data_IF_387194418332
#
_entry.id   IF_387194418332
#
_cell.length_a   1.000
_cell.length_b   1.000
_cell.length_c   1.000
_cell.angle_alpha   90.00
_cell.angle_beta   90.00
_cell.angle_gamma   90.00
#
_symmetry.space_group_name_H-M   'P 1'
#
loop_
_entity.id
_entity.type
_entity.pdbx_description
1 polymer ?
#
# COMPACT_ATOMS: atom_id res chain seq x y z
N UNK A 1 -16.15 30.53 -1.68
CA UNK A 1 -17.08 30.66 -0.79
C UNK A 1 -18.35 30.63 -1.50
N UNK A 2 -19.49 30.45 -0.67
CA UNK A 2 -21.00 29.68 -0.84
C UNK A 2 -21.78 30.52 0.34
N UNK A 3 -22.85 30.57 -0.63
CA UNK A 3 -23.91 31.80 0.00
C UNK A 3 -25.64 30.86 -0.07
N UNK A 4 -25.69 30.78 0.12
CA UNK A 4 -27.60 30.33 0.62
C UNK A 4 -28.50 31.04 -0.08
N UNK A 5 -29.20 31.08 -0.72
CA UNK A 5 -30.28 31.81 -1.15
C UNK A 5 -31.57 31.50 -1.56
N UNK A 6 -32.78 31.50 -1.64
CA UNK A 6 -33.74 30.64 -1.23
C UNK A 6 -33.45 29.36 -1.19
N UNK A 7 -32.72 28.59 -0.54
CA UNK A 7 -32.85 27.48 -0.01
C UNK A 7 -31.56 26.62 -1.90
N UNK A 8 -31.13 27.51 -2.16
CA UNK A 8 -30.49 26.97 -3.33
C UNK A 8 -28.48 27.43 -2.80
N UNK A 9 -27.61 26.47 -2.85
CA UNK A 9 -26.38 27.30 -2.50
C UNK A 9 -26.00 27.87 -4.37
N UNK A 10 -25.35 28.66 -3.81
CA UNK A 10 -24.53 30.40 -4.55
C UNK A 10 -23.48 30.39 -4.38
N UNK A 11 -22.40 30.83 -5.25
CA UNK A 11 -21.38 31.28 -5.28
C UNK A 11 -21.69 32.93 -4.71
N UNK A 12 -20.34 33.33 -3.52
CA UNK A 12 -20.50 34.50 -2.70
C UNK A 12 -20.44 35.86 -3.43
N UNK A 13 -19.63 35.18 -4.75
CA UNK A 13 -19.37 36.66 -5.57
C UNK A 13 -20.23 36.84 -6.74
N UNK A 14 -21.76 36.09 -6.74
CA UNK A 14 -22.76 36.37 -7.73
C UNK A 14 -22.50 35.66 -8.98
N UNK A 15 -21.33 35.48 -8.85
CA UNK A 15 -20.84 34.68 -10.34
C UNK A 15 -21.57 33.43 -10.76
N UNK A 16 -20.78 32.63 -11.84
CA UNK A 16 -21.00 31.11 -12.52
C UNK A 16 -19.91 30.38 -11.86
N UNK A 17 -18.98 31.07 -12.07
CA UNK A 17 -17.60 30.32 -12.09
C UNK A 17 -17.06 30.80 -10.85
N UNK A 18 -16.14 29.82 -10.22
CA UNK A 18 -15.33 29.76 -8.56
C UNK A 18 -14.59 30.95 -9.03
N UNK A 19 -14.18 31.81 -7.95
CA UNK A 19 -12.96 32.56 -8.19
C UNK A 19 -11.67 32.02 -8.28
N UNK A 20 -10.60 32.45 -9.13
CA UNK A 20 -9.32 32.00 -8.35
C UNK A 20 -8.65 32.14 -7.62
N UNK A 21 -8.90 32.83 -6.74
CA UNK A 21 -8.57 33.31 -5.32
C UNK A 21 -9.81 33.99 -4.46
N UNK A 22 -9.88 33.69 -3.09
CA UNK A 22 -10.84 34.05 -2.47
C UNK A 22 -10.10 34.55 -1.00
N UNK A 23 -10.23 35.74 0.14
CA UNK A 23 -10.47 35.65 1.17
C UNK A 23 -11.22 34.90 2.15
N UNK A 24 -10.64 34.41 3.15
CA UNK A 24 -11.19 33.94 3.99
C UNK A 24 -11.27 34.04 5.34
N UNK A 25 -12.13 34.74 5.70
CA UNK A 25 -12.29 34.89 7.37
C UNK A 25 -11.96 33.92 8.31
N UNK A 26 -10.56 34.60 8.74
CA UNK A 26 -10.18 33.57 9.72
C UNK A 26 -8.30 33.80 9.76
N UNK A 27 -7.66 32.63 10.90
CA UNK A 27 -6.57 32.99 11.23
C UNK A 27 -5.92 32.02 9.23
N UNK A 28 -4.59 32.59 9.11
CA UNK A 28 -3.83 31.74 7.87
C UNK A 28 -3.78 30.43 7.79
N UNK A 29 -4.53 29.61 7.26
CA UNK A 29 -4.03 27.89 7.36
C UNK A 29 -2.86 27.85 7.86
N UNK A 30 -2.01 26.84 8.66
CA UNK A 30 -1.19 26.46 9.59
C UNK A 30 -0.84 25.88 7.99
N UNK A 31 0.48 26.23 7.79
CA UNK A 31 1.08 25.27 6.64
C UNK A 31 1.22 23.89 6.69
N UNK A 32 0.67 22.76 5.43
CA UNK A 32 0.74 21.80 5.94
C UNK A 32 1.70 21.23 6.29
N UNK A 33 1.21 21.02 7.82
CA UNK A 33 2.36 19.67 8.45
C UNK A 33 2.47 18.44 7.97
N UNK A 34 3.68 18.07 7.73
CA UNK A 34 3.79 16.40 7.08
C UNK A 34 2.75 15.58 7.97
N UNK A 35 2.25 14.59 7.34
CA UNK A 35 1.72 13.51 7.88
C UNK A 35 2.47 12.20 8.30
N UNK A 36 1.99 12.10 9.73
CA UNK A 36 2.46 10.91 10.24
C UNK A 36 1.78 9.69 10.48
N UNK A 37 1.73 8.83 10.21
CA UNK A 37 1.16 7.66 11.07
C UNK A 37 1.95 6.54 11.16
N UNK A 38 1.88 6.00 12.78
CA UNK A 38 2.50 4.86 13.12
C UNK A 38 0.63 3.63 13.61
N UNK A 39 1.08 2.60 13.42
CA UNK A 39 0.82 1.36 14.75
C UNK A 39 0.95 0.33 15.06
N UNK A 40 1.09 -0.39 16.21
CA UNK A 40 1.48 -1.71 16.02
C UNK A 40 0.38 -2.45 16.31
N UNK A 41 -0.67 -2.21 15.94
CA UNK A 41 -2.50 -3.08 15.77
C UNK A 41 -2.50 -3.43 17.04
N UNK A 42 -2.42 -2.27 18.25
CA UNK A 42 -3.23 -2.64 19.43
C UNK A 42 -4.44 -3.61 19.24
N UNK A 43 -4.71 -4.15 20.34
CA UNK A 43 -6.28 -5.04 20.20
C UNK A 43 -7.26 -4.53 20.68
N UNK A 44 -7.36 -2.81 20.89
CA UNK A 44 -8.38 -2.08 21.03
C UNK A 44 -8.57 -1.22 19.52
N UNK A 45 -7.48 -1.56 18.85
CA UNK A 45 -7.71 -0.75 17.81
C UNK A 45 -8.74 -1.09 16.67
N UNK A 46 -9.46 0.88 16.61
CA UNK A 46 -10.84 0.95 15.34
C UNK A 46 -9.72 1.48 13.79
N UNK A 47 -9.55 0.11 13.49
CA UNK A 47 -9.28 0.37 11.99
C UNK A 47 -9.00 1.46 10.84
N UNK A 48 -10.60 1.60 11.22
CA UNK A 48 -11.37 2.24 10.17
C UNK A 48 -11.30 3.54 10.68
N UNK A 49 -11.42 3.73 12.11
CA UNK A 49 -11.05 5.28 12.54
C UNK A 49 -9.74 5.54 12.33
N UNK A 50 -9.00 5.10 12.44
CA UNK A 50 -7.41 5.36 12.02
C UNK A 50 -7.69 5.37 10.80
N UNK A 51 -8.34 5.39 9.95
CA UNK A 51 -8.09 5.96 8.18
C UNK A 51 -8.21 4.56 7.30
N UNK A 52 -8.26 3.47 8.07
CA UNK A 52 -7.82 1.93 6.82
C UNK A 52 -9.23 1.98 6.18
N UNK A 53 -8.78 1.90 5.27
CA UNK A 53 -9.51 1.25 3.77
C UNK A 53 -9.30 -0.38 3.32
N UNK A 54 -10.71 -0.65 2.98
CA UNK A 54 -10.23 -2.24 2.03
C UNK A 54 -11.33 -1.84 1.06
N UNK A 55 -11.16 -2.89 -0.50
CA UNK A 55 -12.12 -3.29 -1.07
C UNK A 55 -12.98 -3.75 -0.98
N UNK A 56 -14.43 -3.40 -0.69
CA UNK A 56 -15.37 -4.00 -1.04
C UNK A 56 -15.93 -4.56 1.00
N UNK A 57 -15.38 -5.10 1.34
CA UNK A 57 -15.21 -6.09 2.61
C UNK A 57 -14.63 -5.52 3.86
N UNK A 58 -16.13 -4.98 4.37
CA UNK A 58 -15.51 -4.27 6.18
C UNK A 58 -15.49 -5.72 6.88
N UNK A 59 -16.04 -6.62 6.95
CA UNK A 59 -16.00 -7.82 7.82
C UNK A 59 -15.85 -9.02 6.90
N UNK A 60 -16.34 -10.17 7.25
CA UNK A 60 -16.56 -11.38 6.94
C UNK A 60 -14.99 -12.14 7.17
N UNK A 61 -14.16 -11.92 8.71
CA UNK A 61 -12.96 -13.16 9.35
C UNK A 61 -12.01 -13.35 8.30
N UNK A 62 -11.77 -12.29 7.49
CA UNK A 62 -10.23 -12.06 6.41
C UNK A 62 -9.08 -11.47 7.38
N UNK A 63 -9.56 -10.59 8.50
CA UNK A 63 -8.46 -9.95 9.46
C UNK A 63 -8.91 -10.04 10.58
N UNK A 64 -7.77 -9.65 11.23
CA UNK A 64 -8.30 -9.70 12.66
C UNK A 64 -7.02 -9.01 13.72
N UNK A 65 -8.10 -8.30 14.69
CA UNK A 65 -6.17 -7.64 15.86
C UNK A 65 -6.14 -7.90 16.80
N UNK A 66 -5.05 -8.68 16.76
CA UNK A 66 -4.58 -9.42 18.51
C UNK A 66 -3.38 -8.61 18.93
N UNK A 67 -2.91 -9.47 20.28
CA UNK A 67 -1.51 -9.50 20.94
C UNK A 67 -0.38 -9.58 19.98
N UNK A 68 -0.60 -10.16 19.12
CA UNK A 68 0.55 -10.58 17.99
C UNK A 68 0.60 -9.66 16.38
N UNK A 69 -0.26 -8.61 16.65
CA UNK A 69 -0.78 -7.27 15.60
C UNK A 69 -1.90 -7.86 14.54
N UNK A 70 -1.78 -7.45 13.39
CA UNK A 70 -2.87 -7.66 12.31
C UNK A 70 -2.39 -9.01 11.58
N UNK A 71 -3.58 -9.78 11.42
CA UNK A 71 -3.40 -11.19 10.98
C UNK A 71 -4.40 -10.67 9.51
N UNK A 72 -4.07 -10.96 8.76
CA UNK A 72 -4.39 -11.11 7.40
C UNK A 72 -4.55 -12.66 6.54
N UNK A 73 -5.79 -13.00 6.54
CA UNK A 73 -5.83 -14.28 6.29
C UNK A 73 -5.69 -13.97 4.34
N UNK A 74 -5.06 -15.32 3.62
CA UNK A 74 -4.93 -14.93 2.36
C UNK A 74 -6.27 -15.17 1.44
N UNK A 75 -6.67 -13.75 0.63
CA UNK A 75 -7.44 -13.69 -0.32
C UNK A 75 -7.05 -13.76 -1.99
N UNK A 76 -7.91 -13.56 -2.66
CA UNK A 76 -7.35 -13.42 -4.18
C UNK A 76 -6.78 -12.51 -4.60
N UNK A 77 -6.09 -13.17 -6.07
CA UNK A 77 -5.19 -12.02 -6.54
C UNK A 77 -5.26 -10.27 -5.96
N UNK A 78 -4.01 -9.19 -6.29
CA UNK A 78 -4.48 -7.68 -6.28
C UNK A 78 -5.18 -7.33 -6.97
N UNK A 79 -5.43 -8.15 -8.66
CA UNK A 79 -6.31 -7.78 -9.81
C UNK A 79 -7.63 -8.18 -9.40
N UNK A 80 -8.26 -9.10 -8.50
CA UNK A 80 -9.24 -9.92 -8.04
C UNK A 80 -10.51 -8.46 -8.02
N UNK A 81 -11.50 -8.25 -8.14
CA UNK A 81 -12.49 -7.43 -8.00
C UNK A 81 -12.90 -7.17 -7.00
N UNK A 82 -13.19 -8.28 -5.69
CA UNK A 82 -14.08 -9.05 -4.83
C UNK A 82 -13.25 -9.36 -3.59
N UNK A 83 -12.64 -10.52 -3.62
CA UNK A 83 -12.18 -11.53 -2.61
C UNK A 83 -10.87 -10.67 -2.18
N UNK A 84 -10.23 -9.57 -2.33
CA UNK A 84 -9.07 -9.31 -1.89
C UNK A 84 -8.93 -9.00 -0.20
N UNK A 85 -7.95 -9.81 0.59
CA UNK A 85 -7.40 -9.38 1.79
C UNK A 85 -6.04 -8.18 1.97
N UNK A 86 -6.93 -7.19 2.25
CA UNK A 86 -5.98 -5.94 1.69
C UNK A 86 -6.60 -4.85 2.91
N UNK A 87 -5.82 -4.07 3.54
CA UNK A 87 -5.55 -2.74 4.05
C UNK A 87 -4.85 -1.58 3.64
N UNK A 88 -5.16 -0.86 3.61
CA UNK A 88 -4.34 0.62 2.91
C UNK A 88 -4.76 1.95 3.00
N UNK A 89 -3.95 2.48 3.27
CA UNK A 89 -4.02 4.09 4.17
C UNK A 89 -4.29 4.58 2.57
N UNK A 90 -4.06 6.23 2.23
CA UNK A 90 -4.00 7.08 1.28
C UNK A 90 -2.79 7.50 1.33
N UNK A 91 -2.17 7.39 0.23
CA UNK A 91 -0.97 8.70 0.07
C UNK A 91 -1.22 10.00 0.16
N UNK A 92 -0.63 10.55 0.80
CA UNK A 92 -1.09 12.02 1.28
C UNK A 92 -0.31 13.12 0.28
N UNK A 93 0.99 12.69 0.20
CA UNK A 93 1.95 13.77 -0.47
C UNK A 93 2.40 13.03 -2.02
N UNK A 94 3.58 13.66 -2.95
CA UNK A 94 4.15 12.91 -3.54
C UNK A 94 5.24 12.21 -3.36
N UNK A 95 5.87 13.24 -1.83
CA UNK A 95 7.09 13.09 -1.77
C UNK A 95 6.63 11.76 -0.16
N UNK A 96 6.33 10.37 -0.12
CA UNK A 96 6.33 9.49 1.14
C UNK A 96 6.96 8.25 1.11
N UNK A 97 6.68 8.17 2.96
CA UNK A 97 8.32 6.80 2.93
C UNK A 97 7.28 5.89 3.73
N UNK A 98 7.05 4.61 3.67
CA UNK A 98 5.84 3.68 4.61
C UNK A 98 6.70 2.78 4.73
N UNK A 99 6.52 1.55 5.77
CA UNK A 99 7.04 0.73 6.25
C UNK A 99 6.21 -0.23 7.08
N UNK A 100 6.22 -1.31 6.88
CA UNK A 100 5.77 -2.40 7.51
C UNK A 100 6.94 -3.61 8.21
N UNK A 101 6.45 -4.47 9.72
CA UNK A 101 6.74 -5.86 10.18
C UNK A 101 5.64 -6.87 10.00
N UNK A 102 6.33 -7.66 9.76
CA UNK A 102 5.60 -8.90 9.29
C UNK A 102 6.32 -10.07 9.43
N UNK A 103 5.49 -11.39 9.57
CA UNK A 103 5.52 -12.55 9.93
C UNK A 103 4.93 -13.59 8.76
N UNK A 104 5.53 -14.05 8.01
CA UNK A 104 5.02 -14.92 6.95
C UNK A 104 5.10 -16.25 6.67
N UNK A 105 4.87 -17.27 6.75
CA UNK A 105 5.55 -18.77 6.16
C UNK A 105 4.68 -19.51 5.14
N UNK A 106 5.36 -18.89 4.04
CA UNK A 106 4.40 -19.48 2.65
C UNK A 106 5.24 -21.08 2.15
N UNK A 107 4.39 -21.72 1.50
CA UNK A 107 4.81 -23.00 1.45
C UNK A 107 4.02 -23.44 0.20
N UNK A 108 3.79 -22.51 -0.97
CA UNK A 108 3.79 -22.46 -2.41
C UNK A 108 4.07 -20.69 -2.91
N UNK A 109 4.26 -21.11 -3.69
CA UNK A 109 4.82 -19.80 -4.35
C UNK A 109 3.10 -18.66 -5.08
N UNK A 110 1.52 -19.74 -5.27
CA UNK A 110 0.62 -18.80 -4.86
C UNK A 110 0.47 -17.98 -3.46
N UNK A 111 1.15 -18.15 -2.37
CA UNK A 111 1.20 -18.00 -1.09
C UNK A 111 1.53 -16.68 -1.01
N UNK A 112 1.51 -15.22 -1.21
CA UNK A 112 2.27 -14.10 -0.77
C UNK A 112 1.62 -13.32 0.34
N UNK A 113 2.38 -12.44 0.76
CA UNK A 113 1.77 -11.35 1.70
C UNK A 113 3.18 -10.18 1.82
N UNK A 114 2.59 -9.03 1.93
CA UNK A 114 3.64 -7.93 1.83
C UNK A 114 2.79 -6.71 2.02
N UNK A 115 3.52 -5.48 1.52
CA UNK A 115 3.28 -4.34 0.72
C UNK A 115 2.87 -4.04 -0.60
N UNK A 116 2.08 -3.50 -0.54
CA UNK A 116 0.96 -3.23 -2.43
C UNK A 116 0.71 -1.44 -1.97
N UNK A 117 1.28 -0.53 -3.05
CA UNK A 117 1.26 0.80 -3.68
C UNK A 117 0.09 0.64 -4.83
N UNK A 118 -1.34 0.95 -4.41
CA UNK A 118 -2.04 0.46 -5.81
C UNK A 118 -3.25 1.89 -6.19
N UNK A 119 -3.00 2.17 -7.31
CA UNK A 119 -4.57 2.77 -7.74
C UNK A 119 -5.52 1.85 -7.57
N UNK A 120 -5.40 1.17 -8.57
CA UNK A 120 -6.49 0.45 -8.80
C UNK A 120 -6.17 -1.11 -8.91
N UNK A 121 -6.96 -2.20 -9.14
CA UNK A 121 -6.62 -3.64 -9.13
C UNK A 121 -5.92 -3.52 -10.77
N UNK A 122 -5.39 -2.97 -11.27
CA UNK A 122 -4.40 -2.97 -12.87
C UNK A 122 -3.59 -2.15 -12.41
N UNK A 123 -3.34 -1.42 -11.99
CA UNK A 123 -2.13 -0.20 -11.51
C UNK A 123 -2.22 -0.64 -10.26
N UNK A 124 -0.54 -0.96 -10.13
CA UNK A 124 -0.15 -1.37 -8.81
C UNK A 124 1.38 -1.93 -8.84
N UNK A 125 2.44 -1.64 -7.68
CA UNK A 125 3.08 -2.21 -7.67
C UNK A 125 3.17 -2.85 -6.13
N UNK A 126 3.51 -3.98 -5.87
CA UNK A 126 3.55 -4.90 -4.91
C UNK A 126 4.89 -5.31 -4.09
N UNK A 127 5.68 -5.49 -3.35
CA UNK A 127 6.53 -6.21 -2.83
C UNK A 127 6.33 -6.79 -1.51
N UNK A 128 6.84 -8.50 -1.89
CA UNK A 128 6.21 -9.41 -1.20
C UNK A 128 7.38 -10.57 -0.96
N UNK A 129 6.74 -11.15 0.15
CA UNK A 129 7.23 -12.82 0.54
C UNK A 129 6.56 -13.77 -0.16
N UNK A 130 7.21 -14.93 -0.79
CA UNK A 130 6.43 -16.41 -1.41
C UNK A 130 7.50 -17.15 -0.83
N UNK A 131 6.89 -18.49 -1.70
CA UNK A 131 7.57 -19.63 -1.93
C UNK A 131 8.58 -19.80 -3.04
N UNK A 132 9.48 -20.35 -3.29
CA UNK A 132 10.47 -20.26 -4.51
C UNK A 132 10.38 -22.48 -4.59
N UNK A 133 9.79 -22.58 -6.12
CA UNK A 133 9.49 -23.95 -5.73
C UNK A 133 10.51 -25.07 -5.67
N UNK A 134 11.99 -24.41 -6.44
CA UNK A 134 13.22 -24.97 -7.10
C UNK A 134 14.05 -24.74 -5.78
N UNK A 135 14.33 -23.61 -4.96
CA UNK A 135 15.13 -23.54 -3.99
C UNK A 135 14.35 -23.81 -3.01
N UNK A 136 13.44 -24.54 -2.65
CA UNK A 136 13.04 -24.62 -1.51
C UNK A 136 12.98 -24.18 -0.16
N UNK A 137 12.79 -22.59 -0.38
CA UNK A 137 13.46 -21.47 0.84
C UNK A 137 11.78 -19.95 -0.10
N UNK A 138 12.12 -19.34 1.59
CA UNK A 138 11.72 -17.63 1.22
C UNK A 138 11.52 -17.03 0.30
N UNK A 139 10.94 -16.42 -0.48
CA UNK A 139 11.70 -15.34 -1.17
C UNK A 139 11.15 -13.80 -1.01
N UNK A 140 11.79 -12.76 -1.18
CA UNK A 140 11.06 -11.51 -1.57
C UNK A 140 11.01 -11.31 -2.89
N UNK A 141 9.89 -11.03 -3.45
CA UNK A 141 9.93 -10.54 -4.69
C UNK A 141 8.73 -9.21 -4.79
N UNK A 142 8.95 -8.90 -6.30
CA UNK A 142 8.02 -7.45 -6.70
C UNK A 142 7.23 -8.03 -8.09
N UNK A 143 6.16 -7.66 -7.80
CA UNK A 143 5.21 -7.56 -9.09
C UNK A 143 4.75 -5.74 -9.31
N UNK A 144 5.16 -5.60 -10.81
CA UNK A 144 4.36 -4.71 -10.90
C UNK A 144 3.07 -4.70 -12.00
N UNK A 145 2.20 -4.05 -12.29
CA UNK A 145 1.01 -3.99 -12.63
C UNK A 145 0.74 -2.90 -13.70
N UNK A 146 1.02 -2.41 -14.77
CA UNK A 146 0.68 -1.44 -15.47
C UNK A 146 -0.74 -1.74 -16.38
N UNK A 147 -1.45 -1.07 -16.13
CA UNK A 147 -2.96 -1.18 -16.74
C UNK A 147 -3.58 -2.68 -17.12
N UNK A 148 -3.17 -3.88 -16.38
CA UNK A 148 -3.33 -4.75 -16.24
C UNK A 148 -2.19 -5.67 -16.92
N UNK A 149 -1.15 -4.88 -17.39
CA UNK A 149 0.41 -5.20 -17.95
C UNK A 149 0.79 -5.78 -16.63
N UNK A 150 1.50 -6.95 -16.00
CA UNK A 150 2.21 -8.13 -15.54
C UNK A 150 3.40 -7.82 -15.63
N UNK A 151 4.75 -7.56 -14.68
CA UNK A 151 5.61 -7.40 -14.90
C UNK A 151 6.30 -7.80 -13.66
N UNK A 152 7.54 -8.35 -13.34
CA UNK A 152 8.37 -9.28 -12.02
C UNK A 152 9.98 -8.76 -12.21
N UNK A 153 10.20 -7.24 -11.78
CA UNK A 153 10.87 -6.71 -11.69
C UNK A 153 12.32 -7.49 -11.39
N UNK A 154 12.22 -8.11 -10.68
CA UNK A 154 13.40 -8.96 -9.56
C UNK A 154 13.48 -10.06 -10.63
N UNK A 155 12.82 -10.45 -11.65
CA UNK A 155 12.45 -11.61 -12.62
C UNK A 155 12.43 -12.82 -11.48
N UNK A 156 12.78 -13.83 -12.32
CA UNK A 156 12.48 -15.27 -11.54
C UNK A 156 13.11 -15.77 -10.41
N UNK A 157 14.05 -15.11 -9.82
CA UNK A 157 14.83 -15.48 -8.67
C UNK A 157 14.29 -15.04 -7.61
N UNK A 158 14.34 -13.40 -7.69
CA UNK A 158 13.73 -13.04 -6.36
C UNK A 158 14.92 -12.80 -5.63
N UNK A 159 14.90 -12.38 -4.37
CA UNK A 159 15.52 -12.43 -2.88
C UNK A 159 15.65 -13.67 -2.07
N UNK A 160 16.54 -14.29 -1.75
CA UNK A 160 16.30 -15.50 -0.73
C UNK A 160 16.49 -14.72 0.46
N UNK A 161 15.47 -15.44 0.80
CA UNK A 161 15.57 -15.15 2.91
C UNK A 161 15.93 -16.63 3.34
N UNK A 162 16.85 -16.25 4.24
CA UNK A 162 17.31 -17.34 5.17
C UNK A 162 16.10 -17.95 5.86
N UNK A 163 15.75 -19.36 6.04
CA UNK A 163 15.21 -20.05 7.34
C UNK A 163 14.91 -19.77 8.37
N UNK A 164 16.21 -18.95 8.90
CA UNK A 164 16.65 -18.56 10.23
C UNK A 164 15.84 -17.11 10.23
N UNK A 165 15.57 -16.52 9.65
CA UNK A 165 14.86 -15.05 9.62
C UNK A 165 13.25 -15.64 9.92
N UNK A 166 12.90 -15.03 11.12
CA UNK A 166 11.26 -14.72 11.96
C UNK A 166 11.09 -13.68 11.36
N UNK A 167 11.71 -12.31 11.41
CA UNK A 167 10.78 -10.97 11.27
C UNK A 167 10.90 -10.74 9.61
N UNK A 168 10.27 -10.12 8.52
CA UNK A 168 10.50 -9.26 7.57
C UNK A 168 9.93 -7.97 7.67
N UNK A 169 11.07 -6.51 7.92
CA UNK A 169 10.52 -5.36 7.25
C UNK A 169 10.36 -4.68 5.76
N UNK A 170 9.43 -4.95 4.97
CA UNK A 170 9.04 -4.35 3.90
C UNK A 170 9.03 -3.14 3.93
N UNK A 171 9.53 -2.05 3.01
CA UNK A 171 9.54 -0.80 3.23
C UNK A 171 9.24 -0.06 1.33
N UNK A 172 8.46 1.10 1.37
CA UNK A 172 8.21 2.13 0.23
C UNK A 172 8.46 3.32 0.48
N UNK A 173 9.87 3.71 -0.69
CA UNK A 173 10.00 5.13 -0.51
C UNK A 173 9.52 5.68 -2.05
N UNK A 174 8.40 6.72 -2.28
CA UNK A 174 7.55 7.57 -3.41
C UNK A 174 8.42 9.14 -3.33
N UNK A 175 8.99 9.64 -4.19
CA UNK A 175 9.53 11.40 -4.86
C UNK A 175 9.41 11.31 -5.98
N UNK A 176 8.31 11.94 -5.93
CA UNK A 176 7.57 12.30 -7.28
C UNK A 176 7.38 11.24 -8.16
N UNK A 177 8.02 10.48 -9.09
CA UNK A 177 7.75 9.61 -10.01
C UNK A 177 8.21 8.20 -9.41
N UNK A 178 9.39 8.40 -8.75
CA UNK A 178 10.29 7.21 -8.72
C UNK A 178 9.48 6.45 -7.37
N UNK A 179 9.67 5.63 -7.29
CA UNK A 179 9.04 4.60 -6.40
C UNK A 179 10.39 3.35 -5.87
N UNK A 180 10.57 3.66 -4.72
CA UNK A 180 11.71 2.45 -4.75
C UNK A 180 11.24 1.70 -3.30
N UNK A 181 11.76 0.32 -3.75
CA UNK A 181 11.65 -0.62 -2.53
C UNK A 181 12.80 -1.19 -1.37
N UNK A 182 12.48 -0.94 -0.48
CA UNK A 182 13.43 -1.57 0.17
C UNK A 182 12.98 -3.21 1.28
N UNK A 183 14.01 -3.74 1.95
CA UNK A 183 13.62 -4.39 3.23
C UNK A 183 14.73 -4.45 4.37
N UNK A 184 14.06 -5.00 4.83
CA UNK A 184 15.56 -5.91 6.13
C UNK A 184 14.95 -6.54 6.42
N UNK A 185 15.95 -7.51 7.12
CA UNK A 185 15.70 -8.70 8.22
C UNK A 185 15.82 -9.23 9.36
N UNK A 186 15.12 -9.67 10.11
CA UNK A 186 14.93 -9.30 11.68
C UNK A 186 15.28 -7.90 11.62
N UNK A 187 16.36 -7.70 12.78
CA UNK A 187 16.99 -6.44 13.35
C UNK A 187 18.02 -5.73 12.42
N UNK A 188 17.96 -6.03 11.38
CA UNK A 188 19.22 -6.43 10.34
C UNK A 188 19.02 -4.63 9.76
N UNK A 189 19.80 -4.47 9.16
CA UNK A 189 20.21 -2.93 8.63
C UNK A 189 19.13 -3.16 7.02
N UNK A 190 18.50 -2.13 6.52
CA UNK A 190 17.96 -1.49 5.53
C UNK A 190 18.85 -2.11 3.95
N UNK A 191 18.09 -2.48 3.69
CA UNK A 191 18.71 -3.00 2.32
C UNK A 191 17.71 -2.42 0.86
N UNK A 192 18.55 -1.43 0.34
CA UNK A 192 17.40 -1.37 -1.05
C UNK A 192 17.35 -2.47 -1.91
N UNK A 193 15.81 -2.72 -2.65
CA UNK A 193 16.12 -3.62 -3.76
C UNK A 193 16.37 -3.39 -4.66
N UNK A 194 17.47 -4.16 -5.59
CA UNK A 194 18.49 -3.63 -6.53
C UNK A 194 17.95 -4.86 -7.85
N UNK A 195 18.13 -3.94 -8.79
CA UNK A 195 17.64 -4.72 -10.11
C UNK A 195 19.11 -5.64 -10.32
N UNK A 196 18.54 -6.30 -11.54
CA UNK A 196 19.61 -7.80 -11.79
C UNK A 196 21.30 -7.00 -12.41
N UNK A 197 21.52 -5.73 -12.46
CA UNK A 197 22.19 -4.49 -12.71
C UNK A 197 23.30 -4.26 -11.69
N UNK A 198 22.59 -4.50 -10.23
CA UNK A 198 23.22 -4.37 -9.13
C UNK A 198 22.55 -2.62 -8.51
N UNK A 199 22.03 -1.77 -9.47
CA UNK A 199 21.96 -0.43 -9.04
C UNK A 199 20.37 -0.89 -8.25
N UNK A 200 19.95 0.39 -7.83
CA UNK A 200 18.32 0.58 -6.61
C UNK A 200 17.59 -0.21 -8.27
N UNK A 201 16.41 -0.48 -8.13
CA UNK A 201 14.83 -0.62 -8.80
C UNK A 201 14.25 0.20 -8.43
N UNK A 202 14.56 1.02 -9.70
CA UNK A 202 13.56 2.48 -9.68
C UNK A 202 12.15 1.68 -10.43
N UNK A 203 10.80 2.34 -9.87
CA UNK A 203 9.78 1.83 -10.87
C UNK A 203 8.93 2.94 -10.64
N UNK A 204 8.03 3.26 -11.86
CA UNK A 204 7.42 4.25 -12.07
C UNK A 204 6.18 4.50 -11.47
N UNK A 205 5.89 4.94 -10.64
CA UNK A 205 4.84 5.77 -9.33
C UNK A 205 4.04 6.20 -9.72
N UNK A 206 3.97 6.92 -11.67
CA UNK A 206 3.44 7.53 -12.22
C UNK A 206 1.98 6.63 -13.05
N UNK A 207 2.31 5.60 -12.86
CA UNK A 207 1.36 4.20 -13.07
C UNK A 207 -0.27 4.11 -12.08
N UNK A 208 0.06 4.92 -10.78
CA UNK A 208 -0.93 5.07 -9.81
C UNK A 208 -1.37 6.48 -9.95
N UNK A 209 -1.41 6.98 -11.15
CA UNK A 209 -2.09 8.18 -11.22
C UNK A 209 -3.72 8.25 -12.10
N UNK A 210 -4.42 9.10 -11.60
CA UNK A 210 -5.75 9.45 -12.73
C UNK A 210 -5.17 9.74 -14.06
N UNK A 211 -4.34 10.60 -14.35
CA UNK A 211 -3.96 10.54 -15.24
C UNK A 211 -3.15 9.03 -16.45
N UNK A 212 -2.35 9.10 -15.56
CA UNK A 212 -1.70 7.31 -16.39
C UNK A 212 -3.11 6.12 -16.73
N UNK A 213 -4.44 5.51 -15.77
CA UNK A 213 -5.15 4.76 -15.50
C UNK A 213 -6.25 5.19 -16.73
N UNK A 214 -6.25 6.63 -16.95
CA UNK A 214 -7.61 7.15 -17.87
C UNK A 214 -8.77 7.25 -16.65
N UNK A 215 -9.69 7.39 -17.75
CA UNK A 215 -11.28 8.06 -17.09
C UNK A 215 -11.97 6.64 -16.07
N UNK A 216 -12.30 7.61 -15.48
CA UNK A 216 -12.89 6.22 -14.16
C UNK A 216 -12.44 5.66 -13.37
N UNK A 217 -11.53 5.98 -13.20
CA UNK A 217 -10.69 5.70 -11.52
C UNK A 217 -11.10 6.51 -10.58
N UNK A 218 -10.20 7.51 -10.47
CA UNK A 218 -10.94 8.93 -9.51
C UNK A 218 -10.71 8.25 -7.59
N UNK A 219 -9.65 7.22 -7.29
CA UNK A 219 -9.48 6.92 -5.97
C UNK A 219 -8.36 7.27 -5.57
N UNK A 220 -7.02 8.13 -6.16
CA UNK A 220 -5.72 8.15 -5.46
C UNK A 220 -5.16 6.81 -5.06
N UNK A 221 -3.75 7.27 -5.25
CA UNK A 221 -2.91 6.53 -4.57
C UNK A 221 -3.30 5.32 -3.07
N UNK A 222 -3.09 4.77 -3.00
CA UNK A 222 -2.83 3.99 -1.57
C UNK A 222 -1.94 2.74 -1.52
N UNK A 223 -1.10 3.27 -0.32
CA UNK A 223 -0.60 2.00 0.31
C UNK A 223 -0.95 1.35 1.34
N UNK A 224 -0.68 -0.17 1.52
CA UNK A 224 -0.90 -0.63 2.72
C UNK A 224 -0.08 -2.38 2.70
N UNK A 225 -1.32 -3.46 3.59
CA UNK A 225 -0.84 -4.52 3.70
C UNK A 225 -1.29 -5.64 2.84
N UNK A 226 -1.32 -6.63 2.17
CA UNK A 226 -1.85 -7.73 1.34
C UNK A 226 -1.61 -8.66 1.92
N UNK A 227 -2.00 -10.05 1.93
CA UNK A 227 -2.06 -11.23 2.02
C UNK A 227 -2.99 -12.06 1.05
N UNK A 228 -2.45 -12.92 0.24
CA UNK A 228 -3.00 -13.81 -0.78
C UNK A 228 -2.43 -15.05 -0.85
N UNK A 229 -3.43 -15.76 -1.35
CA UNK A 229 -3.73 -17.41 -0.86
C UNK A 229 -4.38 -17.97 -2.11
N UNK A 230 -3.62 -18.12 -3.46
CA UNK A 230 -4.54 -18.84 -4.42
C UNK A 230 -3.94 -20.38 -4.40
N UNK A 231 -3.64 -20.90 -3.66
CA UNK A 231 -3.78 -22.20 -3.68
C UNK A 231 -4.87 -22.78 -2.86
N UNK A 232 -5.22 -22.69 -1.83
CA UNK A 232 -5.65 -23.30 -0.75
C UNK A 232 -6.92 -22.59 0.27
N UNK A 233 -6.08 -21.65 0.45
CA UNK A 233 -6.64 -20.58 1.54
C UNK A 233 -6.52 -20.55 2.84
N UNK A 234 -5.32 -21.00 3.42
CA UNK A 234 -4.91 -21.31 4.16
C UNK A 234 -4.34 -20.40 4.92
N UNK A 235 -3.18 -20.05 4.38
CA UNK A 235 -2.13 -18.97 4.50
C UNK A 235 -3.26 -17.64 5.39
N UNK A 236 -1.75 -17.35 6.45
CA UNK A 236 -1.95 -16.03 6.66
C UNK A 236 -0.48 -15.41 7.39
N UNK A 237 -0.44 -14.22 6.98
CA UNK A 237 0.26 -13.19 7.53
C UNK A 237 0.31 -12.33 8.76
N UNK A 238 1.28 -12.29 9.75
CA UNK A 238 0.79 -11.42 10.81
C UNK A 238 1.63 -10.42 10.58
N UNK A 239 1.22 -8.85 11.04
CA UNK A 239 1.79 -7.57 10.68
C UNK A 239 1.98 -7.22 12.09
N UNK A 240 3.10 -6.98 12.35
CA UNK A 240 3.40 -6.09 13.75
C UNK A 240 3.23 -4.72 13.62
N UNK A 241 3.59 -4.30 12.59
CA UNK A 241 3.61 -2.77 12.60
C UNK A 241 3.64 -1.95 11.11
N UNK A 242 2.81 -0.92 11.54
CA UNK A 242 2.60 -0.02 9.96
C UNK A 242 3.29 0.87 10.07
N UNK A 243 4.29 2.16 9.31
CA UNK A 243 4.08 3.58 9.56
C UNK A 243 4.04 3.88 8.25
N UNK A 244 3.54 5.23 8.08
CA UNK A 244 3.60 6.43 6.93
C UNK A 244 3.78 7.55 7.37
N UNK A 245 4.57 8.10 6.51
CA UNK A 245 4.77 9.41 6.52
C UNK A 245 5.19 10.33 5.28
N UNK A 246 4.43 11.44 5.21
CA UNK A 246 5.19 12.64 4.08
C UNK A 246 6.71 12.89 4.59
N UNK A 247 7.27 13.00 3.18
CA UNK A 247 8.75 13.76 3.00
C UNK A 247 8.31 15.30 2.62
#
# INVERSE_FOLDING_TARGET
PVVWQDGWPRLANGGIAAPETFEVAGDAPTPNTSFAYETHFADDEDLWKSGWLCSRRTSGGWWSVGPEGLILKGGDSPSSAYERSELVQRARSHAWHAECSMQFEPSHYNQTAGMICEYDSRAFHYLFVSWDEDRKCRVIQALSSDKGAFSMPLGDAGIAVPDTVESIRLGVSVDGYDLVFSYALDDGEWCVVASADGNPLVLDASIMSDEHVGFGAYTGTVVGLTCIDMWDKTATATFDSFSYQDC
#
